data_IF_720535485350
#
_entry.id   IF_720535485350
#
_cell.length_a   1.000
_cell.length_b   1.000
_cell.length_c   1.000
_cell.angle_alpha   90.00
_cell.angle_beta   90.00
_cell.angle_gamma   90.00
#
_symmetry.space_group_name_H-M   'P 1'
#
loop_
_entity.id
_entity.type
_entity.pdbx_description
1 polymer ?
#
# COMPACT_ATOMS: atom_id res chain seq x y z
N UNK A 1 -36.83 25.05 -62.24
CA UNK A 1 -37.11 24.16 -61.97
C UNK A 1 -35.44 23.09 -61.65
N UNK A 2 -35.23 23.30 -60.38
CA UNK A 2 -35.07 21.89 -59.95
C UNK A 2 -33.58 21.65 -59.76
N UNK A 3 -33.21 21.22 -58.82
CA UNK A 3 -33.03 20.98 -57.88
C UNK A 3 -31.20 20.68 -57.29
N UNK A 4 -30.50 21.62 -55.90
CA UNK A 4 -31.29 20.42 -54.46
C UNK A 4 -30.37 19.19 -54.79
N UNK A 5 -29.10 18.86 -54.04
CA UNK A 5 -28.32 17.84 -53.73
C UNK A 5 -27.37 18.63 -52.56
N UNK A 6 -27.85 18.91 -50.96
CA UNK A 6 -27.36 18.89 -49.96
C UNK A 6 -27.55 17.29 -49.50
N UNK A 7 -26.28 16.84 -49.43
CA UNK A 7 -26.14 15.53 -48.93
C UNK A 7 -26.11 15.69 -47.28
N UNK A 8 -27.29 14.95 -46.63
CA UNK A 8 -27.25 14.95 -45.60
C UNK A 8 -27.50 14.04 -44.30
N UNK A 9 -25.71 13.11 -44.41
CA UNK A 9 -25.43 11.92 -44.06
C UNK A 9 -24.16 12.13 -43.34
N UNK A 10 -24.18 13.04 -42.48
CA UNK A 10 -22.60 13.05 -41.50
C UNK A 10 -22.90 13.83 -40.49
N UNK A 11 -24.33 13.65 -39.87
CA UNK A 11 -24.81 13.71 -38.42
C UNK A 11 -25.07 12.35 -37.56
N UNK A 12 -23.95 11.46 -37.53
CA UNK A 12 -23.48 10.92 -36.55
C UNK A 12 -24.32 11.54 -34.85
N UNK A 13 -25.48 11.42 -34.16
CA UNK A 13 -25.72 11.76 -33.19
C UNK A 13 -25.20 10.83 -32.27
N UNK A 14 -24.29 11.04 -31.13
CA UNK A 14 -23.78 10.86 -29.91
C UNK A 14 -24.90 10.13 -29.29
N UNK A 15 -24.70 8.40 -28.96
CA UNK A 15 -25.42 7.83 -28.29
C UNK A 15 -25.45 8.39 -26.86
N UNK A 16 -26.82 8.72 -26.37
CA UNK A 16 -26.78 9.01 -24.64
C UNK A 16 -25.89 7.62 -23.98
N UNK A 17 -25.61 7.07 -24.42
CA UNK A 17 -24.45 6.48 -23.03
C UNK A 17 -23.06 7.16 -23.24
N UNK A 18 -22.63 7.46 -24.73
CA UNK A 18 -21.64 8.29 -25.16
C UNK A 18 -21.01 9.79 -24.55
N UNK A 19 -22.26 10.19 -24.30
CA UNK A 19 -23.09 11.81 -23.61
C UNK A 19 -22.87 11.80 -22.19
N UNK A 20 -23.24 10.19 -21.69
CA UNK A 20 -22.94 9.79 -20.09
C UNK A 20 -21.99 9.79 -20.03
N UNK A 21 -20.93 9.10 -20.51
CA UNK A 21 -19.73 8.65 -20.10
C UNK A 21 -18.95 9.92 -20.22
N UNK A 22 -19.21 10.89 -21.19
CA UNK A 22 -18.33 12.34 -21.57
C UNK A 22 -18.39 13.12 -20.50
N UNK A 23 -19.56 13.17 -19.78
CA UNK A 23 -20.12 13.72 -18.54
C UNK A 23 -19.66 13.26 -17.72
N UNK A 24 -19.50 11.92 -17.19
CA UNK A 24 -19.03 11.48 -16.13
C UNK A 24 -17.26 11.69 -15.89
N UNK A 25 -16.65 11.36 -17.30
CA UNK A 25 -15.23 11.93 -17.18
C UNK A 25 -14.80 13.36 -17.19
N UNK A 26 -15.52 14.04 -17.14
CA UNK A 26 -15.70 15.38 -17.24
C UNK A 26 -15.65 16.29 -15.97
N UNK A 27 -16.63 15.29 -15.10
CA UNK A 27 -16.71 15.43 -13.60
C UNK A 27 -15.70 14.88 -12.67
N UNK A 28 -15.06 13.37 -13.28
CA UNK A 28 -13.78 13.15 -12.30
C UNK A 28 -12.56 13.96 -12.66
N UNK A 29 -12.55 14.23 -13.80
CA UNK A 29 -10.68 15.75 -13.75
C UNK A 29 -11.16 16.82 -13.46
N UNK A 30 -12.47 17.01 -13.30
CA UNK A 30 -12.66 18.30 -12.68
C UNK A 30 -12.32 18.28 -11.39
N UNK A 31 -12.94 17.39 -10.65
CA UNK A 31 -12.70 16.90 -9.65
C UNK A 31 -11.36 17.04 -9.46
N UNK A 32 -10.37 16.36 -9.63
CA UNK A 32 -8.96 16.32 -9.61
C UNK A 32 -8.27 17.64 -9.45
N UNK A 33 -8.63 18.45 -10.98
CA UNK A 33 -8.18 19.65 -11.10
C UNK A 33 -8.32 20.73 -9.44
N UNK A 34 -9.77 20.56 -8.87
CA UNK A 34 -9.75 21.27 -7.68
C UNK A 34 -8.98 20.91 -6.82
N UNK A 35 -8.71 19.65 -6.39
CA UNK A 35 -7.99 19.18 -5.35
C UNK A 35 -6.89 19.37 -5.48
N UNK A 36 -6.54 19.35 -6.72
CA UNK A 36 -4.88 19.72 -7.40
C UNK A 36 -4.23 21.00 -6.92
N UNK A 37 -5.38 21.81 -7.04
CA UNK A 37 -5.12 23.47 -6.70
C UNK A 37 -5.19 23.79 -5.12
N UNK A 38 -6.29 23.21 -4.59
CA UNK A 38 -6.01 23.36 -3.44
C UNK A 38 -4.80 22.69 -2.61
N UNK A 39 -3.99 21.68 -2.76
CA UNK A 39 -2.64 20.94 -2.42
C UNK A 39 -2.22 22.15 -2.51
N UNK A 40 -1.71 22.24 -3.80
CA UNK A 40 -0.70 23.28 -4.52
C UNK A 40 -0.91 25.09 -3.67
N UNK A 41 -1.73 25.55 -3.45
CA UNK A 41 -1.96 26.78 -2.84
C UNK A 41 -1.93 26.26 -1.81
N UNK A 42 -2.43 25.26 -0.73
CA UNK A 42 -2.11 24.87 0.82
C UNK A 42 -0.58 24.75 1.00
N UNK A 43 0.42 23.82 -0.07
CA UNK A 43 1.63 23.85 0.45
C UNK A 43 2.76 24.78 -0.29
N UNK A 44 1.89 25.60 -1.01
CA UNK A 44 2.49 27.15 -1.57
C UNK A 44 3.77 26.51 -2.30
N UNK A 45 3.35 25.61 -3.66
CA UNK A 45 3.79 24.99 -4.38
C UNK A 45 3.69 26.20 -5.62
N UNK A 46 4.87 26.84 -6.78
CA UNK A 46 5.38 27.39 -7.64
C UNK A 46 4.51 27.14 -8.38
N UNK A 47 3.27 27.72 -8.62
CA UNK A 47 2.42 27.56 -9.76
C UNK A 47 2.65 27.89 -11.49
N UNK A 48 3.14 27.20 -12.46
CA UNK A 48 3.03 27.91 -13.38
C UNK A 48 2.62 29.02 -14.21
N UNK A 49 3.16 30.29 -14.61
CA UNK A 49 2.07 31.53 -15.18
C UNK A 49 1.12 31.47 -16.26
N UNK A 50 0.47 30.17 -17.04
CA UNK A 50 -0.06 29.85 -17.58
C UNK A 50 -1.58 29.62 -16.82
N UNK A 51 -1.48 29.40 -15.65
CA UNK A 51 -2.38 29.30 -15.09
C UNK A 51 -3.61 29.90 -15.03
N UNK A 52 -3.56 31.08 -14.78
CA UNK A 52 -4.45 31.98 -14.65
C UNK A 52 -5.28 32.47 -16.11
N UNK A 53 -4.43 32.19 -16.91
CA UNK A 53 -5.37 31.96 -18.57
C UNK A 53 -6.25 30.40 -18.66
N UNK A 54 -6.10 29.50 -17.76
CA UNK A 54 -6.65 28.14 -18.22
C UNK A 54 -7.55 28.17 -17.12
N UNK A 55 -7.34 28.94 -16.04
CA UNK A 55 -8.27 28.89 -14.65
C UNK A 55 -9.66 29.67 -15.38
N UNK A 56 -9.58 30.82 -16.18
CA UNK A 56 -10.54 31.93 -16.69
C UNK A 56 -11.14 31.18 -17.30
N UNK A 57 -10.97 30.03 -18.07
CA UNK A 57 -11.75 29.30 -19.33
C UNK A 57 -12.75 28.60 -18.22
N UNK A 58 -12.22 28.22 -16.59
CA UNK A 58 -13.55 27.16 -15.81
C UNK A 58 -13.73 28.42 -15.44
N UNK A 59 -15.48 28.47 -15.37
CA UNK A 59 -15.61 29.45 -14.72
C UNK A 59 -16.21 28.85 -13.14
N UNK A 60 -16.03 28.98 -11.98
CA UNK A 60 -16.85 28.66 -10.91
C UNK A 60 -17.48 28.68 -10.01
N UNK A 61 -18.23 29.89 -11.05
CA UNK A 61 -19.65 30.40 -10.75
C UNK A 61 -20.70 29.36 -11.42
N UNK A 62 -20.17 29.14 -12.80
CA UNK A 62 -21.26 28.44 -13.64
C UNK A 62 -21.28 26.47 -12.84
N UNK A 63 -20.28 26.00 -12.12
CA UNK A 63 -19.86 24.98 -11.96
C UNK A 63 -21.29 24.72 -10.58
N UNK A 64 -21.07 25.62 -9.81
CA UNK A 64 -22.38 25.43 -8.58
C UNK A 64 -23.69 25.44 -8.82
N UNK A 65 -24.39 26.28 -10.40
CA UNK A 65 -25.28 25.93 -10.66
C UNK A 65 -25.72 24.00 -11.48
N UNK A 66 -26.73 23.03 -10.71
CA UNK A 66 -26.62 21.90 -11.01
C UNK A 66 -26.93 21.49 -12.18
N UNK A 67 -27.51 22.24 -13.30
CA UNK A 67 -28.38 22.16 -14.78
C UNK A 67 -27.54 23.25 -15.42
N UNK A 68 -26.05 23.89 -15.63
CA UNK A 68 -25.63 24.88 -16.49
C UNK A 68 -24.29 24.20 -17.29
N UNK A 69 -24.06 23.05 -16.91
CA UNK A 69 -23.11 22.91 -17.54
C UNK A 69 -23.00 22.34 -18.77
N UNK A 70 -24.03 22.89 -19.84
CA UNK A 70 -23.71 22.62 -20.90
C UNK A 70 -23.12 23.67 -21.51
N UNK A 71 -22.51 24.81 -21.17
CA UNK A 71 -21.10 25.73 -21.93
C UNK A 71 -20.48 24.80 -21.63
N UNK A 72 -19.64 24.23 -22.68
CA UNK A 72 -18.44 23.25 -22.94
C UNK A 72 -17.43 24.14 -22.62
N UNK A 73 -16.72 23.48 -21.50
CA UNK A 73 -14.87 23.87 -21.49
C UNK A 73 -14.50 23.08 -21.91
N UNK A 74 -13.86 22.87 -23.13
CA UNK A 74 -13.21 21.75 -24.05
C UNK A 74 -12.74 20.86 -23.71
N UNK A 75 -13.07 19.54 -23.25
CA UNK A 75 -12.34 18.33 -22.67
C UNK A 75 -10.90 18.34 -22.92
N UNK A 76 -10.56 19.65 -24.19
CA UNK A 76 -8.92 19.69 -24.21
C UNK A 76 -7.73 20.68 -23.39
N UNK A 77 -8.62 21.58 -23.00
CA UNK A 77 -8.15 22.61 -22.18
C UNK A 77 -8.17 22.08 -20.80
N UNK A 78 -9.43 21.05 -20.32
CA UNK A 78 -9.26 20.60 -18.78
C UNK A 78 -8.35 19.52 -18.85
N UNK A 79 -7.88 18.66 -19.95
CA UNK A 79 -7.21 17.81 -19.97
C UNK A 79 -5.23 18.64 -20.00
N UNK A 80 -5.17 19.27 -20.46
CA UNK A 80 -3.56 20.60 -20.80
C UNK A 80 -3.74 21.20 -18.76
N UNK A 81 -5.31 21.73 -18.57
CA UNK A 81 -5.04 21.94 -17.03
C UNK A 81 -4.65 20.71 -16.05
N UNK A 82 -5.20 19.63 -16.64
CA UNK A 82 -4.67 18.70 -15.60
C UNK A 82 -3.20 18.34 -15.75
N UNK A 83 -2.87 18.06 -17.03
CA UNK A 83 -1.15 17.47 -16.90
C UNK A 83 -0.55 18.86 -16.65
N UNK A 84 -0.91 19.89 -16.61
CA UNK A 84 -0.25 20.86 -16.29
C UNK A 84 0.04 21.06 -14.75
N UNK A 85 -1.02 20.83 -13.80
CA UNK A 85 -1.33 20.76 -12.75
C UNK A 85 -0.70 19.70 -12.15
N UNK A 86 -0.99 18.21 -12.53
CA UNK A 86 -0.23 16.78 -12.72
C UNK A 86 1.70 17.09 -12.41
N UNK A 87 1.99 17.90 -13.29
CA UNK A 87 3.01 18.41 -12.98
C UNK A 87 3.76 19.14 -12.17
N UNK A 88 2.92 19.91 -12.12
CA UNK A 88 3.29 21.24 -10.88
C UNK A 88 3.11 20.48 -9.26
N UNK A 89 2.19 19.72 -9.18
CA UNK A 89 1.85 18.93 -7.99
C UNK A 89 3.05 17.27 -7.60
N UNK A 90 3.45 17.63 -8.76
CA UNK A 90 4.77 16.47 -8.72
C UNK A 90 5.89 16.28 -7.17
N UNK A 91 6.11 15.23 -6.25
CA UNK A 91 5.31 13.92 -6.77
C UNK A 91 4.40 13.65 -6.59
N UNK A 92 3.35 14.27 -5.85
CA UNK A 92 1.95 13.62 -4.94
C UNK A 92 1.01 13.54 -6.47
N UNK A 93 0.44 12.14 -6.74
CA UNK A 93 -0.43 11.96 -7.32
C UNK A 93 -2.02 12.16 -7.55
N UNK A 94 -2.49 12.83 -8.57
CA UNK A 94 -3.77 13.51 -8.43
C UNK A 94 -4.96 12.93 -7.83
N UNK A 95 -4.89 11.27 -7.98
CA UNK A 95 -5.73 10.44 -7.40
C UNK A 95 -6.17 9.94 -5.90
N UNK A 96 -4.69 10.30 -6.05
CA UNK A 96 -4.11 10.31 -4.10
C UNK A 96 -4.51 11.09 -3.54
N UNK A 97 -4.48 12.33 -4.21
CA UNK A 97 -5.04 13.56 -3.58
C UNK A 97 -6.59 13.32 -3.38
N UNK A 98 -7.42 13.09 -4.74
CA UNK A 98 -8.86 13.09 -4.77
C UNK A 98 -9.38 12.16 -3.34
N UNK A 99 -9.16 11.26 -3.57
CA UNK A 99 -9.29 9.69 -2.39
C UNK A 99 -9.12 10.67 -1.24
N UNK A 100 -7.92 11.03 -0.79
CA UNK A 100 -8.07 12.13 -0.03
C UNK A 100 -8.87 12.85 0.69
N UNK A 101 -8.80 13.55 -0.34
CA UNK A 101 -10.44 14.91 -0.24
C UNK A 101 -11.90 14.34 -0.03
N UNK A 102 -12.15 13.19 -1.16
CA UNK A 102 -13.68 12.50 -0.84
C UNK A 102 -13.35 12.16 0.30
N UNK A 103 -12.52 11.03 1.15
CA UNK A 103 -12.61 10.84 2.72
C UNK A 103 -12.67 11.42 3.71
N UNK A 104 -12.10 12.66 3.52
CA UNK A 104 -12.13 13.86 4.58
C UNK A 104 -13.22 14.61 4.41
N UNK A 105 -14.09 14.57 3.80
CA UNK A 105 -15.55 15.28 4.13
C UNK A 105 -16.55 14.21 4.31
N UNK A 106 -16.31 12.62 4.62
CA UNK A 106 -17.46 11.70 4.37
C UNK A 106 -17.21 11.13 6.36
N UNK A 107 -16.18 11.10 6.89
CA UNK A 107 -15.54 10.48 7.88
C UNK A 107 -15.94 11.20 9.07
N UNK A 108 -16.71 10.77 10.12
CA UNK A 108 -16.81 11.32 11.56
C UNK A 108 -15.57 10.33 12.30
N UNK A 109 -15.81 9.41 13.37
CA UNK A 109 -14.97 8.81 13.87
C UNK A 109 -14.33 7.57 13.28
N UNK A 110 -14.40 7.20 12.17
CA UNK A 110 -14.17 6.23 11.17
C UNK A 110 -12.93 7.09 10.35
N UNK A 111 -12.72 8.31 10.39
CA UNK A 111 -11.50 9.07 10.05
C UNK A 111 -10.31 8.83 10.49
N UNK A 112 -9.92 8.75 11.90
CA UNK A 112 -9.41 8.93 12.95
C UNK A 112 -7.87 8.22 12.66
N UNK A 113 -8.13 6.92 11.82
CA UNK A 113 -7.52 5.84 11.82
C UNK A 113 -6.71 6.19 9.83
N UNK A 114 -7.09 7.20 9.25
CA UNK A 114 -6.53 7.75 7.80
C UNK A 114 -7.72 7.25 6.93
N UNK A 115 -7.64 8.30 5.73
CA UNK A 115 -8.61 8.65 4.89
C UNK A 115 -7.59 7.50 3.47
N UNK A 116 -7.46 6.07 3.71
CA UNK A 116 -7.68 5.19 3.17
C UNK A 116 -7.92 3.72 3.90
N UNK A 117 -8.88 3.15 2.78
CA UNK A 117 -9.93 1.91 3.46
C UNK A 117 -8.30 1.01 3.47
N UNK A 118 -8.13 0.50 2.94
CA UNK A 118 -7.04 -0.27 3.01
C UNK A 118 -5.71 -0.04 4.24
N UNK A 119 -5.80 1.10 4.47
CA UNK A 119 -4.62 1.08 6.11
C UNK A 119 -5.58 1.41 6.73
N UNK A 120 -7.15 1.16 6.87
CA UNK A 120 -7.76 0.49 8.31
C UNK A 120 -8.31 -0.26 8.19
N UNK A 121 -7.93 -1.13 6.98
CA UNK A 121 -7.57 -2.77 7.17
C UNK A 121 -6.76 -3.24 7.79
N UNK A 122 -5.34 -2.88 7.77
CA UNK A 122 -3.90 -2.88 7.98
C UNK A 122 -3.92 -2.46 9.74
N UNK A 123 -4.57 -1.27 9.95
CA UNK A 123 -4.79 -1.40 11.45
C UNK A 123 -5.44 -2.14 12.24
N UNK A 124 -6.65 -2.81 11.36
CA UNK A 124 -7.51 -3.69 11.88
C UNK A 124 -6.72 -5.04 11.85
N UNK A 125 -5.86 -5.72 10.87
CA UNK A 125 -5.26 -6.73 11.09
C UNK A 125 -4.16 -6.65 12.14
N UNK A 126 -3.39 -5.67 12.42
CA UNK A 126 -2.19 -5.51 13.73
C UNK A 126 -2.83 -5.55 14.56
N UNK A 127 -4.37 -4.61 15.18
CA UNK A 127 -5.05 -5.44 16.15
C UNK A 127 -5.16 -6.48 16.30
N UNK A 128 -5.58 -6.90 15.51
CA UNK A 128 -6.15 -8.81 15.38
C UNK A 128 -5.14 -9.61 15.65
N UNK A 129 -3.96 -9.20 15.52
CA UNK A 129 -2.39 -10.45 15.52
C UNK A 129 -2.37 -9.70 16.91
N UNK A 130 -2.44 -8.69 17.36
CA UNK A 130 -1.86 -8.33 18.77
C UNK A 130 -2.65 -8.95 19.99
N UNK A 131 -4.24 -8.84 19.74
CA UNK A 131 -4.95 -9.52 20.86
C UNK A 131 -5.17 -11.20 20.39
N UNK A 132 -4.95 -11.71 19.10
CA UNK A 132 -3.90 -13.42 19.04
C UNK A 132 -2.80 -13.43 20.22
N UNK A 133 -2.05 -12.65 19.89
CA UNK A 133 -0.90 -12.69 20.55
C UNK A 133 -1.17 -12.56 22.39
N UNK A 134 -1.68 -11.85 22.82
CA UNK A 134 -2.00 -11.36 24.27
C UNK A 134 -3.43 -12.20 25.02
N UNK A 135 -4.10 -12.73 23.67
CA UNK A 135 -5.18 -13.72 24.30
C UNK A 135 -4.39 -15.58 24.12
N UNK A 136 -3.38 -15.71 23.15
CA UNK A 136 -2.78 -17.08 23.68
C UNK A 136 -1.38 -16.82 24.58
N UNK A 137 -1.03 -15.92 24.74
CA UNK A 137 0.28 -15.55 25.69
C UNK A 137 -0.75 -16.00 27.12
N UNK A 138 -2.06 -16.25 27.64
CA UNK A 138 -2.76 -16.50 28.69
C UNK A 138 -2.37 -18.40 28.68
N UNK A 139 -2.46 -18.85 27.30
CA UNK A 139 -2.70 -20.28 27.72
C UNK A 139 -1.97 -21.21 28.20
N UNK A 140 -2.40 -22.01 29.18
CA UNK A 140 -1.39 -22.93 30.16
C UNK A 140 -0.27 -23.68 29.30
N UNK A 141 -0.35 -24.04 28.11
CA UNK A 141 0.70 -24.73 27.08
C UNK A 141 1.69 -23.54 26.67
N UNK A 142 1.27 -22.18 27.03
CA UNK A 142 2.86 -21.47 27.21
C UNK A 142 3.47 -21.63 28.81
N UNK A 143 4.43 -22.63 28.74
CA UNK A 143 5.32 -22.10 29.49
C UNK A 143 6.60 -22.52 29.45
N UNK A 144 7.59 -22.31 30.30
CA UNK A 144 8.90 -22.03 30.18
C UNK A 144 9.92 -23.21 29.43
N UNK A 145 9.05 -24.82 29.81
CA UNK A 145 9.14 -25.85 29.02
C UNK A 145 9.03 -26.05 27.33
N UNK A 146 8.02 -25.28 27.46
CA UNK A 146 7.02 -25.31 25.74
C UNK A 146 7.85 -24.05 24.68
N UNK A 147 8.39 -23.44 25.28
CA UNK A 147 9.25 -22.19 24.81
C UNK A 147 10.63 -22.21 24.39
N UNK A 148 11.20 -22.95 25.31
CA UNK A 148 12.45 -23.31 25.38
C UNK A 148 12.63 -25.14 24.02
N UNK A 149 11.65 -26.12 24.44
CA UNK A 149 11.62 -27.08 23.78
C UNK A 149 11.72 -26.79 22.19
N UNK A 150 12.16 -27.63 21.44
CA UNK A 150 12.24 -28.01 19.82
C UNK A 150 10.81 -28.59 19.43
N UNK A 151 10.69 -28.26 18.05
CA UNK A 151 9.41 -28.91 17.65
C UNK A 151 9.54 -30.42 17.41
N UNK A 152 10.57 -31.04 17.88
CA UNK A 152 10.24 -32.48 18.08
C UNK A 152 10.13 -32.98 19.30
N UNK A 153 10.32 -32.01 19.92
CA UNK A 153 10.12 -32.29 21.75
C UNK A 153 8.47 -31.89 22.19
N UNK A 154 8.08 -31.40 21.73
CA UNK A 154 6.97 -31.03 22.33
C UNK A 154 5.48 -31.62 21.83
N UNK A 155 4.35 -32.09 22.61
CA UNK A 155 3.23 -32.56 22.54
C UNK A 155 2.52 -31.56 21.19
N UNK A 156 1.99 -32.82 20.63
CA UNK A 156 1.60 -31.61 19.27
C UNK A 156 0.48 -30.81 19.65
N UNK A 157 -0.68 -30.79 20.27
CA UNK A 157 -1.96 -29.80 20.39
C UNK A 157 -0.78 -28.42 21.49
N UNK A 158 0.44 -28.78 22.31
CA UNK A 158 1.19 -27.61 22.93
C UNK A 158 2.21 -26.97 21.88
N UNK A 159 2.85 -27.55 20.84
CA UNK A 159 3.55 -27.10 19.84
C UNK A 159 2.49 -25.95 18.78
N UNK A 160 1.37 -26.57 18.49
CA UNK A 160 0.20 -25.81 17.64
C UNK A 160 0.14 -24.11 18.41
N UNK A 161 -0.29 -24.61 20.05
CA UNK A 161 -0.21 -23.00 20.59
C UNK A 161 0.49 -22.35 20.68
N UNK A 162 1.65 -23.15 20.66
CA UNK A 162 3.15 -22.11 20.44
C UNK A 162 3.55 -22.18 18.95
N UNK A 163 3.20 -22.83 18.00
CA UNK A 163 3.43 -21.93 16.02
C UNK A 163 2.42 -20.64 16.47
N UNK A 164 0.88 -20.83 17.25
CA UNK A 164 0.40 -19.89 16.16
C UNK A 164 0.81 -18.36 17.37
N UNK A 165 1.05 -18.70 18.54
CA UNK A 165 1.75 -17.83 19.38
C UNK A 165 3.20 -16.96 18.74
N UNK A 166 3.75 -17.38 18.07
CA UNK A 166 4.91 -16.90 17.46
C UNK A 166 4.12 -16.56 15.97
N UNK A 167 3.67 -17.03 15.76
CA UNK A 167 3.16 -16.99 14.09
C UNK A 167 2.46 -15.23 14.20
N UNK A 168 1.46 -15.17 15.45
CA UNK A 168 1.19 -13.47 16.07
C UNK A 168 2.23 -12.81 15.76
N UNK A 169 3.47 -12.85 16.55
CA UNK A 169 4.29 -12.70 17.37
C UNK A 169 4.84 -11.56 15.77
N UNK A 170 5.00 -12.90 14.70
CA UNK A 170 5.25 -12.73 13.75
C UNK A 170 4.28 -11.55 12.15
N UNK A 171 3.20 -11.85 12.74
CA UNK A 171 2.21 -11.13 12.01
C UNK A 171 2.00 -9.59 12.94
N UNK A 172 2.50 -9.33 14.28
CA UNK A 172 2.92 -7.52 14.80
C UNK A 172 3.65 -7.14 14.01
N UNK A 173 4.82 -7.96 13.70
CA UNK A 173 5.98 -7.70 13.01
C UNK A 173 5.74 -6.91 11.47
N UNK A 174 5.12 -8.25 10.55
CA UNK A 174 4.76 -7.79 9.26
C UNK A 174 3.77 -6.98 9.11
N UNK A 175 3.00 -6.57 10.02
CA UNK A 175 1.57 -5.60 9.85
C UNK A 175 2.41 -4.50 10.35
N UNK A 176 3.00 -4.38 11.29
CA UNK A 176 3.63 -2.71 11.41
C UNK A 176 4.44 -2.41 10.25
N UNK A 177 5.23 -3.29 9.78
CA UNK A 177 6.44 -3.22 8.33
C UNK A 177 5.09 -2.59 6.71
N UNK A 178 4.35 -3.35 6.92
CA UNK A 178 3.39 -2.95 6.16
C UNK A 178 2.45 -1.50 6.17
N UNK A 179 2.26 -1.20 7.89
CA UNK A 179 1.29 0.08 7.79
C UNK A 179 2.26 0.79 7.75
N UNK A 180 3.61 0.68 8.22
CA UNK A 180 4.64 1.93 8.06
C UNK A 180 4.99 2.08 6.65
N UNK A 181 4.89 1.27 6.00
CA UNK A 181 5.19 1.43 4.34
C UNK A 181 4.07 2.39 3.77
N UNK A 182 2.53 1.99 4.03
CA UNK A 182 1.83 2.45 3.66
C UNK A 182 1.37 3.94 4.25
N UNK A 183 1.56 4.24 5.59
CA UNK A 183 1.60 6.00 6.30
C UNK A 183 2.86 6.72 5.29
N UNK A 184 3.80 6.12 5.10
CA UNK A 184 5.25 6.82 3.86
C UNK A 184 4.27 7.22 2.73
N UNK A 185 3.86 6.45 1.95
CA UNK A 185 3.23 6.49 0.88
C UNK A 185 2.21 7.40 0.99
N UNK A 186 1.52 7.26 2.19
CA UNK A 186 0.30 8.18 2.61
C UNK A 186 0.64 9.91 2.61
N UNK A 187 1.57 10.10 3.15
CA UNK A 187 2.24 11.18 3.95
C UNK A 187 3.04 11.86 2.80
N UNK A 188 3.35 11.11 1.91
CA UNK A 188 4.33 11.96 0.48
C UNK A 188 2.72 11.74 -0.29
N UNK A 189 1.70 11.64 -0.16
CA UNK A 189 1.01 11.65 -1.22
C UNK A 189 1.25 10.82 -2.63
N UNK A 190 1.84 9.69 -2.66
CA UNK A 190 2.27 8.93 -3.89
C UNK A 190 1.50 7.40 -3.58
N UNK A 191 0.47 7.17 -1.95
CA UNK A 191 -0.08 6.07 -2.65
C UNK A 191 -1.13 5.87 -3.64
N UNK A 192 -0.98 4.80 -4.00
CA UNK A 192 -1.67 4.46 -5.31
C UNK A 192 -2.49 2.86 -5.14
N UNK A 193 -3.95 2.49 -4.78
CA UNK A 193 -4.59 1.73 -4.58
C UNK A 193 -4.39 0.25 -5.22
N UNK A 194 -3.86 0.24 -6.68
CA UNK A 194 -3.17 -0.96 -7.42
C UNK A 194 -2.56 -1.68 -6.62
N UNK A 195 -1.48 -1.24 -5.79
CA UNK A 195 -0.57 -2.03 -5.51
C UNK A 195 -1.33 -2.30 -4.13
N UNK A 196 -2.24 -2.51 -3.88
CA UNK A 196 -3.23 -2.63 -2.32
C UNK A 196 -2.47 -3.88 -1.98
N UNK A 197 -2.71 -5.00 -2.55
CA UNK A 197 -2.00 -6.53 -2.48
C UNK A 197 -0.85 -6.84 -1.74
N UNK A 198 0.04 -5.71 -2.63
CA UNK A 198 1.43 -6.24 -2.14
C UNK A 198 2.13 -5.79 -0.78
N UNK A 199 0.75 -4.90 -0.18
CA UNK A 199 0.82 -4.90 1.45
C UNK A 199 0.62 -6.21 1.95
N UNK A 200 -0.35 -6.75 1.79
CA UNK A 200 -0.73 -7.79 2.15
C UNK A 200 0.37 -9.17 1.73
N UNK A 201 0.78 -8.85 0.27
CA UNK A 201 1.93 -10.01 0.69
C UNK A 201 3.33 -9.96 1.25
N UNK A 202 3.34 -8.52 1.79
CA UNK A 202 4.40 -8.35 2.28
C UNK A 202 4.42 -8.96 4.03
N UNK A 203 2.86 -9.04 4.41
CA UNK A 203 2.28 -9.19 5.27
C UNK A 203 2.71 -11.34 5.82
N UNK A 204 2.46 -11.63 4.51
CA UNK A 204 2.32 -13.10 4.46
C UNK A 204 4.19 -13.42 4.28
N UNK A 205 4.70 -12.88 3.74
CA UNK A 205 5.92 -13.03 3.53
C UNK A 205 7.09 -12.66 5.00
N UNK A 206 6.18 -11.70 5.58
CA UNK A 206 6.82 -11.34 7.36
C UNK A 206 6.87 -12.58 8.05
N UNK A 207 5.10 -13.08 7.71
CA UNK A 207 4.83 -14.09 8.44
C UNK A 207 5.65 -15.00 8.84
N UNK A 208 5.81 -15.81 7.48
CA UNK A 208 6.72 -16.78 6.95
C UNK A 208 8.38 -16.53 7.79
N UNK A 209 9.14 -15.55 7.10
CA UNK A 209 10.03 -15.04 7.47
C UNK A 209 10.69 -15.15 9.26
N UNK A 210 9.37 -14.50 9.99
CA UNK A 210 8.98 -14.57 11.58
C UNK A 210 9.36 -16.23 11.73
N UNK A 211 8.29 -16.35 11.56
CA UNK A 211 8.20 -18.04 12.08
C UNK A 211 9.61 -19.03 11.53
N UNK A 212 10.28 -18.63 10.32
CA UNK A 212 11.40 -19.32 10.15
C UNK A 212 12.83 -18.97 10.91
N UNK A 213 12.93 -17.45 11.68
CA UNK A 213 13.36 -17.14 12.28
C UNK A 213 13.30 -17.68 13.52
N UNK A 214 12.48 -17.70 14.02
CA UNK A 214 12.20 -18.25 15.86
C UNK A 214 12.24 -20.04 15.56
N UNK A 215 11.89 -20.46 14.86
CA UNK A 215 12.72 -22.21 14.73
C UNK A 215 13.69 -22.23 14.27
N UNK A 216 14.16 -21.52 13.51
CA UNK A 216 15.82 -22.11 12.89
C UNK A 216 16.81 -21.58 13.68
N UNK A 217 16.88 -20.37 14.40
CA UNK A 217 17.83 -19.69 15.33
C UNK A 217 17.74 -20.26 16.62
N UNK A 218 18.80 -21.32 16.70
CA UNK A 218 19.10 -21.64 18.28
C UNK A 218 19.42 -20.62 19.05
N UNK A 219 18.37 -20.19 20.02
CA UNK A 219 18.95 -18.89 20.87
C UNK A 219 18.91 -19.15 22.23
N UNK A 220 20.53 -20.29 22.40
CA UNK A 220 21.11 -20.56 23.47
C UNK A 220 22.11 -19.30 24.19
N UNK A 221 21.09 -17.99 24.33
CA UNK A 221 21.84 -16.80 24.92
C UNK A 221 22.24 -16.91 25.76
N UNK A 222 23.95 -17.77 25.93
CA UNK A 222 25.26 -17.50 27.36
C UNK A 222 24.55 -16.16 27.94
N UNK A 223 24.05 -16.40 28.78
CA UNK A 223 23.75 -14.87 30.04
C UNK A 223 22.78 -13.94 29.77
N UNK A 224 21.27 -14.72 28.97
CA UNK A 224 20.09 -13.63 28.91
C UNK A 224 19.51 -14.34 30.15
N UNK A 225 19.16 -13.11 31.04
CA UNK A 225 18.14 -13.86 32.37
C UNK A 225 16.91 -14.22 31.89
N UNK A 226 16.25 -14.34 30.07
CA UNK A 226 14.83 -14.79 30.07
C UNK A 226 14.92 -14.99 28.69
N UNK A 227 15.48 -16.38 28.43
CA UNK A 227 15.58 -17.53 27.10
C UNK A 227 13.80 -17.29 26.25
N UNK A 228 13.00 -17.49 27.50
CA UNK A 228 11.75 -17.42 27.37
C UNK A 228 11.16 -16.06 26.17
N UNK A 229 12.20 -15.20 26.23
CA UNK A 229 11.53 -13.83 25.53
C UNK A 229 12.00 -13.75 23.70
N UNK A 230 13.58 -15.00 23.95
CA UNK A 230 14.02 -14.68 22.57
C UNK A 230 13.10 -14.79 20.94
N UNK A 231 12.40 -16.45 21.27
CA UNK A 231 11.55 -16.42 20.18
C UNK A 231 10.77 -15.62 19.97
N UNK A 232 9.69 -15.21 20.85
CA UNK A 232 9.17 -13.85 20.30
C UNK A 232 9.49 -12.93 19.54
N UNK A 233 10.65 -12.70 20.25
CA UNK A 233 11.37 -11.15 19.80
C UNK A 233 11.49 -11.44 18.02
N UNK A 234 12.59 -12.43 17.79
CA UNK A 234 13.19 -12.95 17.06
C UNK A 234 11.72 -13.53 16.08
N UNK A 235 10.47 -13.61 16.16
CA UNK A 235 9.63 -13.90 15.29
C UNK A 235 9.05 -12.39 14.72
N UNK A 236 8.94 -11.35 16.03
CA UNK A 236 8.36 -9.85 15.41
C UNK A 236 9.89 -9.49 14.64
N UNK A 237 10.69 -9.45 14.92
CA UNK A 237 11.95 -8.84 13.66
C UNK A 237 11.92 -9.54 12.44
N UNK A 238 11.92 -11.22 12.56
CA UNK A 238 11.73 -11.44 11.30
C UNK A 238 10.62 -11.21 10.18
N UNK A 239 9.52 -10.96 11.19
CA UNK A 239 8.22 -9.92 10.64
C UNK A 239 8.17 -8.80 10.19
N UNK A 240 8.62 -8.10 11.02
CA UNK A 240 9.22 -6.96 10.42
C UNK A 240 10.23 -6.90 9.62
N UNK A 241 11.36 -7.70 9.14
CA UNK A 241 12.64 -7.49 8.25
C UNK A 241 12.18 -8.73 7.55
N UNK A 242 11.36 -9.39 7.14
CA UNK A 242 11.46 -10.08 5.81
C UNK A 242 12.26 -9.82 4.96
N UNK A 243 12.86 -8.92 4.43
CA UNK A 243 13.48 -8.79 3.17
C UNK A 243 15.45 -9.10 4.19
N UNK A 244 15.26 -8.52 5.36
CA UNK A 244 16.66 -9.33 6.27
C UNK A 244 16.93 -10.73 5.98
N UNK A 245 15.80 -11.47 6.18
CA UNK A 245 15.66 -13.23 6.15
C UNK A 245 15.73 -13.61 5.37
N UNK A 246 15.07 -12.89 3.82
CA UNK A 246 15.51 -13.20 2.96
C UNK A 246 16.89 -13.58 2.30
N UNK A 247 17.64 -11.84 2.80
CA UNK A 247 19.04 -12.02 2.22
C UNK A 247 20.17 -12.70 3.33
N UNK A 248 19.87 -12.83 4.32
CA UNK A 248 20.35 -13.74 5.29
C UNK A 248 20.69 -15.47 4.85
N UNK A 249 19.05 -15.89 4.09
CA UNK A 249 19.06 -16.97 3.58
C UNK A 249 19.71 -17.00 2.44
N UNK A 250 19.57 -16.20 1.51
CA UNK A 250 20.57 -15.99 0.05
C UNK A 250 22.09 -16.42 0.77
N UNK A 251 22.84 -15.70 1.46
CA UNK A 251 23.75 -15.22 1.54
C UNK A 251 24.32 -16.82 2.46
N UNK A 252 23.75 -17.93 2.92
CA UNK A 252 23.99 -19.19 3.11
C UNK A 252 23.92 -20.06 2.06
N UNK A 253 23.08 -19.77 1.14
CA UNK A 253 22.75 -20.21 0.17
C UNK A 253 23.98 -20.24 -1.01
N UNK A 254 24.15 -19.06 -1.19
CA UNK A 254 25.41 -18.67 -1.93
C UNK A 254 26.98 -19.33 -1.33
N UNK A 255 26.80 -19.68 0.21
CA UNK A 255 28.09 -19.66 0.85
C UNK A 255 27.93 -21.30 1.07
N UNK A 256 26.86 -21.90 0.55
CA UNK A 256 26.72 -23.54 0.55
C UNK A 256 27.38 -23.62 -0.50
N UNK A 257 26.84 -23.13 -2.14
CA UNK A 257 26.94 -23.12 -3.51
C UNK A 257 28.82 -22.77 -3.36
N UNK A 258 29.44 -22.23 -3.05
CA UNK A 258 30.50 -21.35 -2.61
C UNK A 258 31.29 -22.88 -2.44
N UNK A 259 30.87 -23.77 -1.54
CA UNK A 259 32.18 -24.51 -0.66
C UNK A 259 31.58 -25.97 -1.90
N UNK A 260 30.91 -26.23 -2.60
CA UNK A 260 30.47 -27.07 -3.74
C UNK A 260 31.21 -26.64 -4.92
N UNK A 261 31.33 -25.65 -5.19
CA UNK A 261 32.29 -25.23 -6.93
C UNK A 261 33.83 -24.75 -6.17
N UNK A 262 33.88 -24.67 -4.71
CA UNK A 262 35.43 -24.96 -4.67
C UNK A 262 36.48 -26.12 -5.34
N UNK A 263 35.57 -26.96 -5.21
CA UNK A 263 36.12 -28.73 -5.44
C UNK A 263 36.03 -28.76 -6.75
N UNK A 264 36.09 -28.09 -7.68
CA UNK A 264 36.76 -28.51 -9.59
C UNK A 264 38.09 -28.72 -9.42
N UNK A 265 38.86 -29.45 -10.07
CA UNK A 265 40.29 -29.48 -10.36
C UNK A 265 40.28 -28.94 -11.32
N UNK A 266 41.25 -27.92 -10.74
CA UNK A 266 41.93 -27.51 -12.25
C UNK A 266 43.20 -28.66 -12.58
N UNK A 267 42.33 -28.84 -13.76
CA UNK A 267 43.37 -30.58 -14.39
C UNK A 267 44.49 -29.32 -15.51
N UNK A 268 45.58 -28.70 -14.51
CA UNK A 268 46.56 -28.65 -15.45
C UNK A 268 47.08 -29.80 -16.04
N UNK A 269 46.90 -29.86 -17.12
CA UNK A 269 47.92 -30.72 -18.18
C UNK A 269 48.70 -29.79 -19.52
N UNK A 270 49.94 -30.44 -19.28
CA UNK A 270 50.79 -29.28 -20.08
C UNK A 270 50.53 -28.86 -21.51
#
# INVERSE_FOLDING_TARGET
MTTSDQDPALQAAATPEDEQAASTLRRHVMAEIMVMLRFAWSRGVDLPVELPGLLSCIDPAACRAREACDAQAPLAALAELHALLARAVAPAMPVTLALMECELHGTGWRGVLGPIGNVRRLVVAAFAFLLLFVAISMAPALNAESMDGDIYTLDGLSQIVVMVFLLSAAGIGGTFQALFTAQRYVADATYDPRYDGSYWSRIALGLVAGLLLSVLVPVSLEGAESPTLAKPVLALLGGFSSGLVYRIMQRLVETIESLFQSRAPTARGP
#
